data_IF_209633311385
#
_entry.id   IF_209633311385
#
_cell.length_a   1.000
_cell.length_b   1.000
_cell.length_c   1.000
_cell.angle_alpha   90.00
_cell.angle_beta   90.00
_cell.angle_gamma   90.00
#
_symmetry.space_group_name_H-M   'P 1'
#
loop_
_entity.id
_entity.type
_entity.pdbx_description
1 polymer ?
#
# COMPACT_ATOMS: atom_id res chain seq x y z
N UNK A 1 -11.62 9.62 -30.42
CA UNK A 1 -11.65 10.38 -31.58
C UNK A 1 -11.70 11.54 -32.36
N UNK A 2 -10.85 12.47 -31.49
CA UNK A 2 -10.80 14.17 -32.15
C UNK A 2 -10.44 14.12 -33.53
N UNK A 3 -11.50 14.41 -34.54
CA UNK A 3 -10.72 14.42 -35.94
C UNK A 3 -10.61 16.05 -36.21
N UNK A 4 -9.23 16.22 -36.39
CA UNK A 4 -8.72 17.20 -36.94
C UNK A 4 -9.23 17.00 -38.10
N UNK A 5 -10.06 18.23 -38.79
CA UNK A 5 -10.61 18.67 -39.86
C UNK A 5 -9.47 19.27 -40.85
N UNK A 6 -8.88 18.10 -42.20
CA UNK A 6 -8.02 19.01 -43.04
C UNK A 6 -7.00 18.08 -42.40
N UNK A 7 -6.32 17.22 -42.28
CA UNK A 7 -5.64 16.80 -42.43
C UNK A 7 -5.36 15.11 -42.90
N UNK A 8 -4.42 14.69 -43.88
CA UNK A 8 -4.91 13.40 -44.75
C UNK A 8 -4.57 12.00 -43.65
N UNK A 9 -5.07 10.94 -43.68
CA UNK A 9 -4.60 10.13 -42.94
C UNK A 9 -3.32 9.56 -42.69
N UNK A 10 -2.86 9.56 -43.73
CA UNK A 10 -1.09 9.81 -43.88
C UNK A 10 0.09 10.44 -43.50
N UNK A 11 -0.94 11.71 -43.27
CA UNK A 11 -0.02 12.88 -43.18
C UNK A 11 -0.14 12.66 -41.31
N UNK A 12 -1.89 12.36 -40.73
CA UNK A 12 -1.93 12.44 -39.26
C UNK A 12 -0.64 10.93 -39.08
N UNK A 13 -0.73 10.38 -39.71
CA UNK A 13 0.09 8.53 -39.13
C UNK A 13 1.33 8.85 -39.46
N UNK A 14 1.79 9.96 -40.34
CA UNK A 14 3.45 10.63 -40.17
C UNK A 14 3.90 11.34 -39.28
N UNK A 15 2.80 11.60 -38.72
CA UNK A 15 3.19 12.72 -38.00
C UNK A 15 3.48 12.07 -36.04
N UNK A 16 2.31 11.25 -36.05
CA UNK A 16 2.17 10.20 -34.89
C UNK A 16 3.71 9.06 -34.87
N UNK A 17 4.05 8.58 -36.36
CA UNK A 17 5.15 7.96 -36.24
C UNK A 17 6.29 9.09 -35.69
N UNK A 18 6.67 10.36 -36.40
CA UNK A 18 7.74 11.11 -35.90
C UNK A 18 7.71 11.34 -34.44
N UNK A 19 6.44 11.70 -33.85
CA UNK A 19 6.58 12.30 -32.46
C UNK A 19 6.82 10.99 -31.38
N UNK A 20 6.68 9.91 -32.10
CA UNK A 20 7.08 8.70 -31.32
C UNK A 20 8.25 8.65 -31.48
N UNK A 21 9.29 8.95 -32.07
CA UNK A 21 10.59 8.55 -32.77
C UNK A 21 11.35 9.65 -31.64
N UNK A 22 10.80 10.78 -31.98
CA UNK A 22 11.14 12.31 -31.23
C UNK A 22 11.16 12.27 -29.59
N UNK A 23 9.99 11.13 -29.33
CA UNK A 23 10.04 10.95 -27.55
C UNK A 23 10.52 9.38 -27.34
N UNK A 24 10.61 9.01 -28.02
CA UNK A 24 11.99 7.74 -27.64
C UNK A 24 13.61 8.11 -27.67
N UNK A 25 13.56 8.95 -28.70
CA UNK A 25 14.86 9.12 -29.28
C UNK A 25 15.78 10.36 -28.11
N UNK A 26 14.62 11.65 -27.55
CA UNK A 26 14.71 12.06 -26.25
C UNK A 26 14.96 11.33 -25.26
N UNK A 27 13.96 10.36 -24.66
CA UNK A 27 13.92 9.82 -23.82
C UNK A 27 15.42 8.73 -23.61
N UNK A 28 15.68 8.48 -24.75
CA UNK A 28 17.24 7.85 -24.69
C UNK A 28 18.15 8.62 -24.38
N UNK A 29 17.91 9.65 -24.86
CA UNK A 29 19.36 10.55 -24.73
C UNK A 29 19.38 10.65 -23.76
N UNK A 30 18.30 11.05 -22.87
CA UNK A 30 18.35 11.60 -21.47
C UNK A 30 18.75 10.86 -20.59
N UNK A 31 18.15 9.94 -20.67
CA UNK A 31 18.57 8.67 -19.82
C UNK A 31 20.06 8.35 -19.99
N UNK A 32 20.39 7.98 -21.09
CA UNK A 32 22.60 8.01 -21.49
C UNK A 32 22.91 9.17 -20.89
N UNK A 33 22.41 10.55 -20.47
CA UNK A 33 23.41 11.44 -19.57
C UNK A 33 22.97 10.70 -18.21
N UNK A 34 22.10 9.75 -17.57
CA UNK A 34 21.88 9.76 -16.27
C UNK A 34 22.97 8.66 -15.77
N UNK A 35 23.38 7.99 -16.26
CA UNK A 35 24.28 7.21 -16.44
C UNK A 35 25.30 6.79 -15.66
N UNK A 36 25.56 8.19 -15.41
CA UNK A 36 27.13 8.20 -14.56
C UNK A 36 26.64 9.11 -13.41
N UNK A 37 25.59 9.38 -12.81
CA UNK A 37 25.40 9.80 -12.18
C UNK A 37 25.66 9.45 -10.36
N UNK A 38 26.79 10.42 -9.48
CA UNK A 38 26.75 9.67 -8.35
C UNK A 38 25.33 9.32 -7.77
N UNK A 39 25.68 7.66 -7.43
CA UNK A 39 24.87 7.19 -6.37
C UNK A 39 24.00 8.05 -5.68
N UNK A 40 22.69 8.34 -5.18
CA UNK A 40 22.10 9.11 -4.59
C UNK A 40 21.56 8.36 -3.22
N UNK A 41 22.32 8.07 -2.43
CA UNK A 41 22.00 7.21 -0.45
C UNK A 41 21.85 8.40 0.40
N UNK A 42 21.38 10.27 -0.18
CA UNK A 42 21.05 10.35 0.77
C UNK A 42 19.64 11.42 0.72
N UNK A 43 18.88 11.11 -0.60
CA UNK A 43 17.83 11.32 -0.64
C UNK A 43 16.95 9.89 -0.72
N UNK A 44 15.57 9.92 0.38
CA UNK A 44 14.88 9.15 0.19
C UNK A 44 13.40 9.26 -0.45
N UNK A 45 13.40 8.71 -1.66
CA UNK A 45 11.62 8.67 -2.30
C UNK A 45 10.85 7.64 -1.65
N UNK A 46 10.14 8.08 -1.62
CA UNK A 46 8.03 8.08 -1.15
C UNK A 46 7.32 7.80 -1.82
N UNK A 47 6.93 6.87 -2.41
CA UNK A 47 5.58 6.51 -3.40
C UNK A 47 4.70 6.13 -2.61
N UNK A 48 3.44 6.90 -3.16
CA UNK A 48 2.26 5.96 -2.88
C UNK A 48 2.01 4.61 -3.35
N UNK A 49 1.34 3.77 -2.70
CA UNK A 49 0.75 2.64 -3.68
C UNK A 49 -0.08 2.50 -4.01
N UNK A 50 -0.84 3.14 -3.54
CA UNK A 50 -2.93 2.75 -4.16
C UNK A 50 -3.05 3.60 -5.41
N UNK A 51 -1.97 5.15 -5.33
CA UNK A 51 -2.71 5.44 -6.52
C UNK A 51 -1.47 5.66 -7.60
N UNK A 52 -0.39 5.68 -6.99
CA UNK A 52 0.96 5.94 -7.98
C UNK A 52 1.51 4.82 -8.65
N UNK A 53 1.99 3.91 -7.99
CA UNK A 53 2.60 2.61 -8.27
C UNK A 53 2.03 1.28 -8.84
N UNK A 54 0.39 1.22 -8.34
CA UNK A 54 -0.22 0.47 -8.91
C UNK A 54 -0.98 1.27 -10.52
N UNK A 55 -1.13 -0.34 -11.20
CA UNK A 55 -2.17 -0.22 -12.65
C UNK A 55 -3.02 -0.16 -12.02
N UNK A 56 -4.14 -0.07 -13.29
CA UNK A 56 -5.14 0.51 -13.80
C UNK A 56 -6.40 -1.31 -13.58
N UNK A 57 -5.28 -2.41 -12.98
CA UNK A 57 -5.40 -3.51 -12.46
C UNK A 57 -5.06 -3.85 -11.01
N UNK A 58 -5.09 -2.71 -10.18
CA UNK A 58 -4.76 -2.59 -8.95
C UNK A 58 -3.23 -3.63 -8.23
N UNK A 59 -2.55 -3.68 -9.40
CA UNK A 59 -1.11 -4.13 -8.91
C UNK A 59 0.22 -3.40 -9.28
N UNK A 60 0.98 -3.90 -8.70
CA UNK A 60 2.64 -3.12 -9.57
C UNK A 60 2.80 -3.66 -10.49
N UNK A 61 2.85 -2.93 -11.57
CA UNK A 61 3.18 -3.61 -12.80
C UNK A 61 4.56 -4.16 -12.98
N UNK A 62 5.28 -5.07 -14.17
CA UNK A 62 6.35 -6.11 -13.85
C UNK A 62 7.45 -4.85 -14.14
N UNK A 63 6.98 -4.10 -14.92
CA UNK A 63 7.58 -2.88 -15.60
C UNK A 63 8.40 -2.37 -13.98
N UNK A 64 7.39 -1.47 -13.51
CA UNK A 64 7.52 -0.98 -12.09
C UNK A 64 8.68 -1.58 -11.28
N UNK A 65 8.01 -3.08 -10.89
CA UNK A 65 9.06 -3.77 -10.11
C UNK A 65 10.20 -4.31 -10.37
N UNK A 66 10.47 -4.43 -11.68
CA UNK A 66 12.02 -4.24 -12.47
C UNK A 66 12.56 -3.37 -12.33
N UNK A 67 12.32 -1.81 -12.38
CA UNK A 67 12.64 -0.41 -11.94
C UNK A 67 13.10 -0.03 -11.17
N UNK A 68 12.36 -0.46 -10.02
CA UNK A 68 12.39 0.03 -8.55
C UNK A 68 13.31 -1.20 -7.89
N UNK A 69 13.28 -2.11 -8.22
CA UNK A 69 14.50 -3.33 -8.15
C UNK A 69 15.65 -3.28 -8.44
N UNK A 70 15.45 -2.33 -9.81
CA UNK A 70 17.11 -1.81 -10.52
C UNK A 70 17.50 -0.72 -9.25
N UNK A 71 16.56 0.14 -9.16
CA UNK A 71 17.18 1.58 -8.39
C UNK A 71 17.55 1.05 -6.94
N UNK A 72 16.70 0.35 -6.39
CA UNK A 72 17.14 -0.04 -5.01
C UNK A 72 18.40 -0.66 -5.07
N UNK A 73 18.56 -1.96 -6.42
CA UNK A 73 20.08 -2.35 -5.84
C UNK A 73 21.25 -1.37 -6.49
N UNK A 74 21.07 -0.39 -6.90
CA UNK A 74 22.11 0.88 -7.31
C UNK A 74 21.86 1.69 -5.93
N UNK A 75 21.52 1.57 -5.13
CA UNK A 75 21.60 2.23 -3.87
C UNK A 75 20.15 3.39 -3.27
N UNK A 76 19.12 3.92 -4.27
CA UNK A 76 18.46 4.52 -3.92
C UNK A 76 17.62 3.81 -2.65
N UNK A 77 17.58 4.55 -1.66
CA UNK A 77 16.64 4.66 -0.38
C UNK A 77 14.81 5.29 -0.91
N UNK A 78 14.60 3.86 -0.62
CA UNK A 78 13.03 4.04 -1.26
C UNK A 78 11.86 3.31 -0.06
N UNK A 79 11.58 3.48 -0.30
CA UNK A 79 9.93 3.22 0.50
C UNK A 79 8.56 3.44 -0.03
N UNK A 80 7.68 2.97 0.67
CA UNK A 80 6.00 3.60 -0.04
C UNK A 80 5.53 3.76 1.42
N UNK A 81 4.20 4.51 0.85
CA UNK A 81 2.83 4.81 2.03
C UNK A 81 1.67 4.75 1.16
N UNK A 82 0.87 3.67 2.00
CA UNK A 82 -0.28 2.97 1.71
C UNK A 82 -1.32 3.23 3.00
N UNK A 83 -2.66 2.84 2.47
CA UNK A 83 -3.50 2.96 3.26
C UNK A 83 -4.47 1.58 3.64
N UNK A 84 -3.39 0.45 3.15
CA UNK A 84 -3.50 -1.21 3.61
C UNK A 84 -3.20 -1.32 4.55
N UNK A 85 -3.85 -2.31 5.21
CA UNK A 85 -2.98 -2.98 6.30
C UNK A 85 -1.92 -3.79 5.96
N UNK A 86 -0.28 -3.71 6.75
CA UNK A 86 0.48 -4.87 6.66
C UNK A 86 0.37 -6.01 5.89
N UNK A 87 -0.58 -6.86 6.63
CA UNK A 87 -0.95 -7.78 6.22
C UNK A 87 -1.41 -7.49 4.61
N UNK A 88 -2.45 -6.72 4.34
CA UNK A 88 -2.20 -6.81 3.06
C UNK A 88 -1.33 -6.75 2.01
N UNK A 89 -0.31 -5.86 2.03
CA UNK A 89 0.40 -5.19 1.68
C UNK A 89 1.87 -6.48 1.47
N UNK A 90 1.89 -7.31 2.19
CA UNK A 90 3.28 -8.52 2.15
C UNK A 90 2.81 -9.17 0.72
N UNK A 91 2.27 -9.62 0.66
CA UNK A 91 1.63 -10.34 -0.92
C UNK A 91 1.82 -9.53 -1.95
N UNK A 92 1.76 -8.67 -2.13
CA UNK A 92 1.71 -7.35 -3.03
C UNK A 92 3.20 -6.92 -3.51
N UNK A 93 3.81 -6.89 -2.48
CA UNK A 93 5.50 -5.91 -2.45
C UNK A 93 6.65 -7.24 -2.39
N UNK A 94 6.19 -8.67 -2.25
CA UNK A 94 7.31 -9.66 -1.98
C UNK A 94 8.51 -9.91 -3.17
N UNK A 95 7.91 -9.40 -4.44
CA UNK A 95 9.12 -9.47 -5.56
C UNK A 95 9.85 -8.21 -5.27
N UNK A 96 9.69 -7.35 -4.41
CA UNK A 96 10.38 -5.86 -4.09
C UNK A 96 11.24 -6.07 -3.10
N UNK A 97 12.57 -5.52 -3.53
CA UNK A 97 13.61 -5.54 -2.66
C UNK A 97 13.60 -4.06 -1.73
N UNK A 98 12.59 -4.06 -1.46
CA UNK A 98 12.62 -2.89 -0.24
C UNK A 98 13.32 -3.49 1.04
N UNK A 99 14.28 -2.59 1.29
CA UNK A 99 15.19 -2.17 2.42
C UNK A 99 14.72 -1.56 3.47
N UNK A 100 13.72 -0.59 3.20
CA UNK A 100 13.40 0.20 4.32
C UNK A 100 11.59 -0.11 4.76
N UNK A 101 11.58 0.24 6.06
CA UNK A 101 10.27 -0.24 6.92
C UNK A 101 9.04 0.68 5.46
N UNK A 102 7.92 -0.07 6.12
CA UNK A 102 6.69 0.91 4.76
C UNK A 102 5.88 1.59 5.61
N UNK A 103 5.19 2.37 5.16
CA UNK A 103 4.25 3.04 6.03
C UNK A 103 2.88 2.83 5.81
N UNK A 104 2.07 2.09 6.68
CA UNK A 104 0.95 1.55 6.61
C UNK A 104 -0.12 1.86 7.21
N UNK A 105 -1.25 2.08 6.48
CA UNK A 105 -2.74 2.45 7.36
C UNK A 105 -2.51 4.29 7.40
N UNK A 106 -2.47 4.83 6.19
CA UNK A 106 -2.87 6.24 6.31
C UNK A 106 -1.70 7.11 6.88
N UNK A 107 -0.16 6.28 7.67
CA UNK A 107 0.59 6.70 8.46
C UNK A 107 0.54 6.31 9.71
N UNK A 108 -0.27 5.28 10.18
CA UNK A 108 -0.63 5.19 11.22
C UNK A 108 0.68 4.20 12.00
N UNK A 109 1.05 3.30 11.08
CA UNK A 109 2.31 2.04 11.02
C UNK A 109 3.26 2.09 10.34
N UNK A 110 4.61 2.33 11.16
CA UNK A 110 5.58 1.92 10.61
C UNK A 110 5.88 0.26 10.32
N UNK A 111 6.57 -0.25 9.46
CA UNK A 111 6.25 -1.93 9.25
C UNK A 111 7.90 -2.21 8.72
N UNK A 112 8.20 -3.20 9.57
CA UNK A 112 9.50 -3.85 8.51
C UNK A 112 9.04 -5.10 7.74
N UNK A 113 9.22 -4.75 6.59
CA UNK A 113 8.61 -6.00 6.03
C UNK A 113 9.68 -7.24 5.72
N UNK A 114 10.44 -7.20 6.18
CA UNK A 114 11.64 -8.40 6.34
C UNK A 114 11.37 -9.03 7.47
N UNK A 115 11.73 -8.19 8.54
CA UNK A 115 11.69 -8.50 10.13
C UNK A 115 10.24 -9.44 10.50
N UNK A 116 9.07 -8.54 9.64
CA UNK A 116 7.43 -8.88 9.84
C UNK A 116 7.45 -8.00 11.23
N UNK A 117 7.94 -6.92 11.76
CA UNK A 117 7.84 -6.30 13.02
C UNK A 117 7.00 -4.60 12.49
N UNK A 118 5.85 -4.28 13.59
CA UNK A 118 5.80 -3.32 14.25
C UNK A 118 6.78 -2.42 14.55
N UNK A 119 7.40 -1.48 13.81
CA UNK A 119 8.54 -0.61 14.52
C UNK A 119 8.05 0.68 14.96
N UNK A 120 6.70 1.01 14.75
CA UNK A 120 5.79 1.84 15.55
C UNK A 120 4.45 1.80 14.75
N UNK A 121 3.65 2.31 15.99
CA UNK A 121 2.63 2.14 16.01
C UNK A 121 1.78 3.33 16.95
N UNK A 122 0.68 4.16 16.03
CA UNK A 122 0.01 5.34 16.43
C UNK A 122 -1.35 4.56 17.01
N UNK A 123 -1.14 4.44 18.52
CA UNK A 123 -1.93 3.31 19.09
C UNK A 123 -3.79 4.37 19.99
N UNK A 124 -4.18 4.46 19.96
CA UNK A 124 -5.45 4.89 20.20
C UNK A 124 -5.29 5.33 21.72
N UNK A 125 -5.72 6.41 22.53
CA UNK A 125 -5.85 6.67 23.93
C UNK A 125 -6.85 5.17 24.63
N UNK A 126 -6.28 4.69 25.43
CA UNK A 126 -6.28 3.94 25.98
C UNK A 126 -8.32 4.01 26.78
N UNK A 127 -8.22 5.25 27.08
CA UNK A 127 -9.68 5.45 27.64
C UNK A 127 -10.97 5.94 26.99
N UNK A 128 -9.68 6.52 25.30
CA UNK A 128 -10.69 6.75 24.44
C UNK A 128 -11.51 5.62 23.43
N UNK A 129 -10.33 4.22 23.50
CA UNK A 129 -10.70 2.77 23.05
C UNK A 129 -12.15 2.56 23.69
N UNK A 130 -11.30 2.66 25.50
CA UNK A 130 -13.22 2.08 25.68
C UNK A 130 -14.19 2.68 25.66
N UNK A 131 -14.14 3.72 25.84
CA UNK A 131 -15.37 5.24 25.60
C UNK A 131 -15.89 4.44 24.10
N UNK A 132 -15.21 4.43 22.65
CA UNK A 132 -15.70 4.23 21.81
C UNK A 132 -16.33 2.62 21.77
N UNK A 133 -15.90 1.89 21.99
CA UNK A 133 -16.47 0.40 22.31
C UNK A 133 -17.60 0.05 23.48
N UNK A 134 -17.43 0.69 24.05
CA UNK A 134 -19.01 0.97 25.22
C UNK A 134 -20.17 1.81 23.87
N UNK A 135 -20.20 2.84 23.53
CA UNK A 135 -20.81 3.54 22.88
C UNK A 135 -20.91 2.86 21.41
N UNK A 136 -20.71 1.74 21.01
CA UNK A 136 -21.17 1.12 19.89
C UNK A 136 -21.46 -0.40 20.53
N UNK A 137 -20.88 -0.36 21.71
CA UNK A 137 -22.23 -1.91 21.94
C UNK A 137 -23.30 -1.00 22.76
N UNK A 138 -23.56 -0.41 23.32
CA UNK A 138 -24.70 0.37 23.66
C UNK A 138 -26.14 0.32 22.50
N UNK A 139 -25.51 1.07 21.43
CA UNK A 139 -26.13 1.19 19.95
C UNK A 139 -26.12 -0.28 18.89
N UNK A 140 -25.77 -1.21 19.89
CA UNK A 140 -25.87 -2.23 19.23
C UNK A 140 -25.52 -2.38 17.17
N UNK A 141 -24.04 -1.99 17.33
CA UNK A 141 -23.38 -1.89 16.45
C UNK A 141 -22.32 -3.06 16.40
N UNK A 142 -22.42 -3.77 15.24
CA UNK A 142 -21.14 -5.02 15.04
C UNK A 142 -20.18 -3.93 14.52
N UNK A 143 -19.10 -3.91 15.43
CA UNK A 143 -17.58 -4.01 14.81
C UNK A 143 -16.42 -4.63 15.06
N UNK A 144 -15.39 -4.24 14.42
CA UNK A 144 -14.16 -4.91 14.28
C UNK A 144 -12.97 -4.22 15.25
N UNK A 145 -12.36 -4.56 16.62
CA UNK A 145 -11.54 -4.29 16.91
C UNK A 145 -9.99 -4.65 16.60
N UNK A 146 -9.34 -3.25 16.25
CA UNK A 146 -8.16 -3.88 15.93
C UNK A 146 -6.81 -3.47 16.44
N UNK A 147 -6.03 -4.41 16.99
CA UNK A 147 -4.95 -4.74 18.42
C UNK A 147 -3.63 -5.18 17.78
N UNK A 148 -2.79 -4.63 18.15
CA UNK A 148 -1.24 -5.24 17.97
C UNK A 148 -0.93 -5.79 19.31
N UNK A 149 -0.90 -7.07 19.83
CA UNK A 149 -0.14 -8.11 20.59
C UNK A 149 1.29 -8.86 19.97
N UNK A 150 2.21 -8.19 20.82
CA UNK A 150 3.79 -9.25 20.11
C UNK A 150 4.04 -8.99 19.01
N UNK A 151 4.14 -8.02 18.46
CA UNK A 151 3.94 -7.89 17.02
C UNK A 151 2.74 -8.91 16.21
N UNK A 152 1.69 -8.97 16.82
CA UNK A 152 0.85 -9.77 15.80
C UNK A 152 -0.14 -8.85 15.65
N UNK A 153 -0.83 -8.98 14.52
CA UNK A 153 -1.98 -8.48 14.54
C UNK A 153 -3.60 -9.19 14.66
N UNK A 154 -4.02 -8.79 15.85
CA UNK A 154 -5.06 -9.28 16.17
C UNK A 154 -6.64 -8.59 15.85
N UNK A 155 -7.65 -9.23 15.58
CA UNK A 155 -9.03 -8.46 14.98
C UNK A 155 -10.48 -9.31 15.77
N UNK A 156 -10.40 -8.31 16.95
CA UNK A 156 -11.59 -8.78 18.06
C UNK A 156 -12.69 -8.23 17.62
N UNK A 157 -14.09 -9.28 17.06
CA UNK A 157 -15.02 -8.78 16.64
C UNK A 157 -15.88 -9.50 18.22
N UNK A 158 -17.19 -8.64 17.86
CA UNK A 158 -18.49 -9.42 18.68
C UNK A 158 -19.63 -9.97 17.89
N UNK A 159 -20.76 -10.26 17.82
CA UNK A 159 -21.48 -10.96 17.29
C UNK A 159 -21.74 -10.10 16.08
N UNK A 160 -22.05 -10.96 14.90
CA UNK A 160 -22.12 -10.24 13.65
C UNK A 160 -23.57 -10.89 13.68
N UNK A 161 -24.89 -9.37 13.25
CA UNK A 161 -25.77 -9.30 13.03
C UNK A 161 -26.59 -9.65 11.46
N UNK A 162 -25.70 -9.10 10.52
CA UNK A 162 -25.50 -9.00 9.32
C UNK A 162 -25.37 -10.02 8.64
N UNK A 163 -25.87 -10.65 7.44
CA UNK A 163 -25.13 -11.44 6.36
C UNK A 163 -23.90 -10.78 5.91
N UNK A 164 -23.90 -9.56 5.39
CA UNK A 164 -23.25 -8.63 4.79
C UNK A 164 -21.49 -8.89 5.55
N UNK A 165 -21.79 -8.81 6.56
CA UNK A 165 -20.77 -8.54 7.94
C UNK A 165 -19.95 -9.91 7.62
N UNK A 166 -20.97 -10.93 7.66
CA UNK A 166 -20.44 -12.65 7.83
C UNK A 166 -19.69 -13.13 6.65
N UNK A 167 -20.36 -12.14 5.68
CA UNK A 167 -19.55 -12.48 4.07
C UNK A 167 -18.10 -11.55 4.12
N UNK A 168 -17.96 -10.47 4.26
CA UNK A 168 -17.01 -9.98 4.58
C UNK A 168 -15.81 -10.54 5.46
N UNK A 169 -16.61 -11.22 6.80
CA UNK A 169 -15.59 -11.58 7.53
C UNK A 169 -14.79 -12.82 6.89
N UNK A 170 -15.88 -13.66 6.50
CA UNK A 170 -15.49 -14.73 5.58
C UNK A 170 -14.31 -14.60 4.13
N UNK A 171 -14.54 -13.50 3.28
CA UNK A 171 -13.54 -13.23 2.85
C UNK A 171 -12.15 -12.82 3.29
N UNK A 172 -12.21 -11.86 4.75
CA UNK A 172 -11.11 -11.55 4.98
C UNK A 172 -10.05 -13.02 6.16
N UNK A 173 -11.01 -13.74 6.01
CA UNK A 173 -10.26 -15.20 6.89
C UNK A 173 -9.68 -15.83 6.07
N UNK A 174 -9.51 -15.34 4.89
CA UNK A 174 -8.83 -16.27 3.72
C UNK A 174 -7.26 -15.45 3.73
N UNK A 175 -7.23 -14.26 4.56
CA UNK A 175 -5.76 -13.71 4.69
C UNK A 175 -4.88 -14.52 5.20
N UNK A 176 -3.73 -14.78 5.54
CA UNK A 176 -2.65 -15.68 5.80
C UNK A 176 -2.36 -14.93 7.41
N UNK A 177 -2.21 -13.22 7.32
CA UNK A 177 -1.54 -12.57 8.15
C UNK A 177 -2.29 -12.12 9.28
N UNK A 178 -3.50 -12.05 8.87
CA UNK A 178 -5.25 -11.94 10.07
C UNK A 178 -5.52 -13.06 11.02
N UNK A 179 -5.33 -12.43 12.65
CA UNK A 179 -6.18 -13.46 13.65
C UNK A 179 -7.62 -12.57 14.07
N UNK A 180 -8.02 -13.50 13.35
CA UNK A 180 -9.68 -13.49 13.87
C UNK A 180 -10.64 -14.12 15.44
N UNK A 181 -10.72 -13.21 16.31
CA UNK A 181 -11.06 -13.28 17.68
C UNK A 181 -12.20 -13.27 17.16
N UNK A 182 -13.30 -14.27 18.02
CA UNK A 182 -14.72 -13.83 18.39
C UNK A 182 -14.80 -13.46 19.74
N UNK A 183 -14.01 -12.40 20.64
CA UNK A 183 -14.16 -12.17 21.78
C UNK A 183 -14.03 -10.45 21.68
N UNK A 184 -14.16 -9.53 23.40
CA UNK A 184 -13.62 -8.69 23.42
C UNK A 184 -12.47 -8.57 23.42
N UNK A 185 -11.35 -7.30 22.96
CA UNK A 185 -9.96 -7.36 23.46
C UNK A 185 -9.66 -7.66 25.37
N UNK A 186 -8.68 -7.49 25.64
CA UNK A 186 -8.61 -7.42 26.81
C UNK A 186 -8.29 -5.96 27.23
N UNK A 187 -8.73 -5.46 28.81
CA UNK A 187 -8.79 -4.46 29.36
C UNK A 187 -7.20 -3.78 28.84
N UNK A 188 -6.11 -4.23 28.83
CA UNK A 188 -4.42 -3.98 28.54
C UNK A 188 -4.23 -3.95 27.42
N UNK A 189 -5.24 -4.60 26.24
CA UNK A 189 -5.05 -4.24 25.13
C UNK A 189 -5.12 -2.86 24.50
N UNK A 190 -3.93 -2.46 23.46
CA UNK A 190 -4.09 -1.53 22.91
C UNK A 190 -4.12 -1.45 21.60
N UNK A 191 -5.56 -0.57 21.73
CA UNK A 191 -5.97 -0.47 20.31
C UNK A 191 -5.50 0.46 19.08
N UNK A 192 -5.32 0.23 18.06
CA UNK A 192 -5.20 1.00 16.63
C UNK A 192 -6.47 1.28 15.98
N UNK A 193 -7.11 0.68 15.94
CA UNK A 193 -8.61 1.43 15.37
C UNK A 193 -9.69 0.38 15.50
N UNK A 194 -11.13 0.87 14.96
CA UNK A 194 -12.29 0.01 15.06
C UNK A 194 -12.72 -0.24 13.79
#
# INVERSE_FOLDING_TARGET
VIAHDGVSPYEFLFYRVVDTFLGVGIGSLVGSFHTHGKKRNDVLFVAELDDELRSAHRQISEFNKTALNHMIDEGALFTMITRQTPASLIAEVEHLKLRLPVIALDGAVLYDIYQNRYLHACLMEHDMGIRIRQLLTEQNRAFFTNVIVDDVWVIYYNDLVDEDQKGYLKKLRTSPYRNYMKRAPHDEDHILYF
#
